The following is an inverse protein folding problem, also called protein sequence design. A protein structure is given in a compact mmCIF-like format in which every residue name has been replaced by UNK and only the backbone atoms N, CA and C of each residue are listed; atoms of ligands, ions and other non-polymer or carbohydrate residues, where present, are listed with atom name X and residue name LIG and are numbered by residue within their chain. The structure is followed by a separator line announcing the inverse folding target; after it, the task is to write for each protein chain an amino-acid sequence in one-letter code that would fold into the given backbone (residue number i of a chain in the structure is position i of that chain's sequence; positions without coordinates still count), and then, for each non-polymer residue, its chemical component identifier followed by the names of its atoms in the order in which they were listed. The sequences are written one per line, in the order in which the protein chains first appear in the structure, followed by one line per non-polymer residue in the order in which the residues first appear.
data_IF_799826396391
#
_entry.id   IF_799826396391
#
_cell.length_a   1.000
_cell.length_b   1.000
_cell.length_c   1.000
_cell.angle_alpha   90.00
_cell.angle_beta   90.00
_cell.angle_gamma   90.00
#
_symmetry.space_group_name_H-M   'P 1'
#
loop_
_entity.id
_entity.type
_entity.pdbx_description
1 polymer ?
#
# COMPACT_ATOMS: atom_id res chain seq x y z
N UNK A 1 3.22 -18.16 -60.50
CA UNK A 1 2.14 -17.82 -59.87
C UNK A 1 1.30 -18.84 -59.55
N UNK A 2 0.77 -18.57 -58.64
CA UNK A 2 -0.17 -20.25 -58.01
C UNK A 2 -1.06 -19.81 -56.33
N UNK A 3 -1.93 -19.10 -56.18
CA UNK A 3 -2.21 -18.88 -55.27
C UNK A 3 -3.10 -20.56 -54.35
N UNK A 4 -2.60 -19.98 -52.77
CA UNK A 4 -3.37 -21.41 -52.44
C UNK A 4 -4.88 -20.79 -51.89
N UNK A 5 -5.81 -22.09 -51.93
CA UNK A 5 -7.48 -21.90 -51.70
C UNK A 5 -7.77 -20.90 -50.29
N UNK A 6 -8.75 -20.50 -50.94
CA UNK A 6 -9.55 -19.73 -49.92
C UNK A 6 -10.70 -20.92 -49.48
N UNK A 7 -10.34 -21.37 -48.18
CA UNK A 7 -11.88 -22.55 -47.91
C UNK A 7 -12.85 -21.27 -47.40
N UNK A 8 -13.64 -21.73 -47.58
CA UNK A 8 -14.82 -20.64 -47.43
C UNK A 8 -15.77 -21.95 -46.78
N UNK A 9 -17.00 -21.78 -45.50
CA UNK A 9 -17.60 -22.25 -44.61
C UNK A 9 -17.96 -22.70 -43.47
N UNK A 10 -18.33 -22.79 -42.20
CA UNK A 10 -19.69 -22.29 -42.77
C UNK A 10 -20.38 -21.34 -41.24
N UNK A 11 -21.48 -20.85 -41.65
CA UNK A 11 -22.19 -20.01 -40.57
C UNK A 11 -23.19 -21.17 -40.18
N UNK A 12 -23.24 -21.26 -38.53
CA UNK A 12 -24.53 -22.39 -37.66
C UNK A 12 -24.10 -21.03 -36.51
N UNK A 13 -25.44 -20.78 -35.91
CA UNK A 13 -26.80 -20.78 -35.73
C UNK A 13 -27.32 -20.40 -34.62
N UNK A 14 -28.81 -19.05 -34.76
CA UNK A 14 -29.11 -18.78 -33.96
C UNK A 14 -29.54 -19.33 -33.31
N UNK A 15 -29.83 -19.22 -32.02
CA UNK A 15 -30.12 -19.99 -30.94
C UNK A 15 -30.80 -18.59 -30.03
N UNK A 16 -32.28 -18.31 -30.03
CA UNK A 16 -33.03 -17.55 -29.24
C UNK A 16 -33.49 -18.32 -28.00
N UNK A 17 -32.93 -18.09 -26.84
CA UNK A 17 -33.75 -18.66 -25.90
C UNK A 17 -34.68 -17.10 -24.99
N UNK A 18 -35.72 -17.06 -24.74
CA UNK A 18 -36.52 -16.19 -24.21
C UNK A 18 -37.52 -16.67 -23.08
N UNK A 19 -37.27 -16.04 -22.12
CA UNK A 19 -37.95 -16.01 -20.87
C UNK A 19 -36.84 -16.82 -19.64
N UNK A 20 -37.19 -16.30 -17.91
CA UNK A 20 -38.28 -15.61 -17.93
C UNK A 20 -38.10 -14.64 -16.50
N UNK A 21 -39.02 -13.49 -17.06
CA UNK A 21 -39.10 -12.39 -15.52
C UNK A 21 -39.62 -12.83 -14.34
N UNK A 22 -38.83 -13.11 -13.05
CA UNK A 22 -39.52 -13.50 -11.91
C UNK A 22 -39.59 -12.19 -11.08
N UNK A 23 -40.44 -11.06 -10.76
CA UNK A 23 -40.31 -10.10 -10.05
C UNK A 23 -39.86 -10.59 -8.79
N UNK A 24 -38.88 -10.52 -7.72
CA UNK A 24 -38.86 -10.18 -6.34
C UNK A 24 -38.58 -9.25 -5.24
N UNK A 25 -39.95 -8.81 -5.33
CA UNK A 25 -39.72 -7.35 -4.47
C UNK A 25 -40.06 -7.89 -3.03
N UNK A 26 -38.41 -8.04 -2.18
CA UNK A 26 -38.23 -8.25 -1.24
C UNK A 26 -37.85 -7.29 -0.33
N UNK A 27 -38.86 -6.62 -0.22
CA UNK A 27 -38.73 -5.63 1.05
C UNK A 27 -38.00 -5.69 2.62
N UNK A 28 -36.68 -5.44 2.91
CA UNK A 28 -35.52 -5.47 3.68
C UNK A 28 -35.79 -4.18 4.39
N UNK A 29 -35.95 -4.19 5.77
CA UNK A 29 -35.91 -3.05 6.89
C UNK A 29 -34.78 -2.62 6.97
N UNK A 30 -34.64 -1.40 7.46
CA UNK A 30 -33.42 -0.23 7.55
C UNK A 30 -32.94 -0.88 8.85
N UNK A 31 -31.46 -1.22 8.47
CA UNK A 31 -30.01 -1.49 9.78
C UNK A 31 -29.95 -0.04 10.19
N UNK A 32 -30.50 0.79 11.15
CA UNK A 32 -30.52 1.78 11.98
C UNK A 32 -28.70 1.77 12.21
N UNK A 33 -27.96 2.06 11.87
CA UNK A 33 -26.70 2.13 12.43
C UNK A 33 -26.18 2.94 13.66
N UNK A 34 -25.71 2.47 15.04
CA UNK A 34 -25.66 3.42 15.93
C UNK A 34 -24.31 4.37 16.08
N UNK A 35 -24.89 5.61 15.97
CA UNK A 35 -23.82 6.71 16.01
C UNK A 35 -23.05 6.68 17.06
N UNK A 36 -21.49 6.06 17.38
CA UNK A 36 -20.08 5.89 17.87
C UNK A 36 -19.36 7.46 17.88
N UNK A 37 -20.24 8.34 18.19
CA UNK A 37 -19.27 9.66 18.22
C UNK A 37 -18.79 9.78 19.63
N UNK A 38 -17.15 9.17 19.61
CA UNK A 38 -16.28 9.68 20.52
C UNK A 38 -15.43 10.36 20.31
N UNK A 39 -15.19 11.78 20.24
CA UNK A 39 -14.87 13.01 20.38
C UNK A 39 -14.77 13.95 21.20
N UNK A 40 -13.61 13.71 22.60
CA UNK A 40 -13.84 14.47 23.26
C UNK A 40 -13.46 15.71 23.31
N UNK A 41 -14.41 16.58 22.95
CA UNK A 41 -14.62 18.25 22.88
C UNK A 41 -13.34 19.11 23.90
N UNK A 42 -12.23 19.06 24.02
CA UNK A 42 -11.44 20.47 24.84
C UNK A 42 -12.33 21.74 24.29
N UNK A 43 -13.30 21.80 25.51
CA UNK A 43 -13.82 23.08 25.62
C UNK A 43 -14.73 23.41 27.04
N UNK A 44 -14.63 24.45 27.79
CA UNK A 44 -15.61 25.23 28.75
C UNK A 44 -15.19 24.46 30.22
N UNK A 45 -14.43 24.70 31.01
CA UNK A 45 -14.33 24.85 32.15
C UNK A 45 -14.11 26.57 32.95
N UNK A 46 -15.23 26.94 32.25
CA UNK A 46 -15.62 28.33 32.87
C UNK A 46 -17.37 27.87 33.37
N UNK A 47 -18.12 28.62 34.23
CA UNK A 47 -17.52 29.46 35.69
C UNK A 47 -18.46 28.93 36.22
N UNK A 48 -18.68 29.40 37.88
CA UNK A 48 -18.32 30.54 38.18
C UNK A 48 -18.22 30.27 39.91
N UNK A 49 -17.23 30.49 41.37
CA UNK A 49 -17.00 30.70 42.04
C UNK A 49 -17.35 32.01 42.70
N UNK A 50 -17.81 32.74 42.99
CA UNK A 50 -17.53 34.41 43.87
C UNK A 50 -17.71 34.11 45.57
N UNK A 51 -16.61 34.77 45.82
CA UNK A 51 -17.11 35.39 47.34
C UNK A 51 -15.85 36.86 48.21
N UNK A 52 -16.01 37.35 48.66
CA UNK A 52 -14.92 38.26 49.15
C UNK A 52 -14.14 37.63 50.20
N UNK A 53 -13.10 38.14 50.79
CA UNK A 53 -13.27 39.24 51.50
C UNK A 53 -11.59 40.05 51.54
N UNK A 54 -11.54 40.85 51.98
CA UNK A 54 -9.89 42.08 52.40
C UNK A 54 -9.29 41.20 53.13
N UNK A 55 -8.20 41.16 53.47
CA UNK A 55 -7.01 41.32 54.28
C UNK A 55 -5.53 41.72 53.32
N UNK A 56 -4.60 42.68 53.90
CA UNK A 56 -3.33 42.76 53.94
C UNK A 56 -2.49 42.15 55.04
N UNK A 57 -1.20 41.84 55.37
CA UNK A 57 -0.39 41.96 55.54
C UNK A 57 1.11 41.70 54.99
N UNK A 58 2.09 42.99 55.59
CA UNK A 58 3.46 42.25 54.83
C UNK A 58 4.01 41.12 55.27
N UNK A 59 4.83 40.34 54.54
CA UNK A 59 6.09 39.33 54.47
C UNK A 59 7.15 39.54 53.11
N UNK A 60 8.36 40.41 53.40
CA UNK A 60 9.48 39.50 53.65
C UNK A 60 9.98 38.33 52.27
N UNK A 61 11.04 39.21 51.34
CA UNK A 61 11.50 38.30 50.43
C UNK A 61 12.67 37.58 50.41
N UNK A 62 11.72 36.14 50.30
CA UNK A 62 12.84 34.17 50.46
C UNK A 62 13.57 34.75 48.90
N UNK A 63 14.83 34.07 48.98
CA UNK A 63 15.78 34.29 47.65
C UNK A 63 15.32 32.99 47.02
N UNK A 64 15.71 32.82 45.94
CA UNK A 64 16.71 31.66 45.18
C UNK A 64 15.80 30.19 44.80
N UNK A 65 15.14 30.19 44.48
CA UNK A 65 14.98 28.43 43.09
C UNK A 65 15.41 29.16 41.98
N UNK A 66 16.30 29.38 41.09
CA UNK A 66 16.72 29.27 39.68
C UNK A 66 16.23 27.47 39.40
N UNK A 67 14.80 27.40 38.54
CA UNK A 67 15.62 26.37 38.30
C UNK A 67 15.62 26.30 37.02
N UNK A 68 17.00 26.07 36.77
CA UNK A 68 17.62 25.82 35.40
C UNK A 68 16.94 25.02 34.32
N UNK A 69 16.00 25.24 33.61
CA UNK A 69 15.04 24.58 32.41
C UNK A 69 16.38 24.15 31.80
N UNK A 70 16.54 22.55 31.96
CA UNK A 70 17.16 21.85 31.12
C UNK A 70 16.54 22.02 30.29
N UNK A 71 16.73 22.56 28.94
CA UNK A 71 16.42 22.63 27.63
C UNK A 71 16.68 20.86 26.89
N UNK A 72 16.17 19.70 26.73
CA UNK A 72 16.36 18.78 26.12
C UNK A 72 16.07 19.26 25.12
N UNK A 73 17.00 19.44 23.88
CA UNK A 73 17.23 19.77 22.54
C UNK A 73 16.24 17.94 21.79
N UNK A 74 15.23 19.31 21.15
CA UNK A 74 14.50 18.50 20.62
C UNK A 74 15.28 17.81 19.05
N UNK A 75 15.63 16.28 19.18
CA UNK A 75 16.10 15.81 17.88
C UNK A 75 16.23 16.29 16.59
N UNK A 76 17.51 17.17 16.15
CA UNK A 76 17.29 17.54 14.38
C UNK A 76 16.86 16.20 13.78
N UNK A 77 15.95 16.02 13.34
CA UNK A 77 15.83 15.20 12.00
C UNK A 77 16.81 15.51 11.08
N UNK A 78 17.86 14.49 10.40
CA UNK A 78 18.45 15.15 9.21
C UNK A 78 17.69 15.04 7.96
N UNK A 79 17.75 16.10 7.29
CA UNK A 79 17.55 15.54 5.87
C UNK A 79 17.80 14.79 4.94
N UNK A 80 16.95 13.89 4.65
CA UNK A 80 16.66 12.66 3.85
C UNK A 80 16.06 13.10 2.54
N UNK A 81 16.71 12.64 1.23
CA UNK A 81 16.10 12.66 -0.08
C UNK A 81 13.98 12.55 0.02
N UNK A 82 13.35 12.98 -0.49
CA UNK A 82 12.01 12.60 -1.03
C UNK A 82 12.33 11.07 -1.40
N UNK A 83 11.41 10.31 -1.07
CA UNK A 83 11.02 8.86 -1.06
C UNK A 83 9.34 9.13 -1.81
N UNK A 84 8.90 7.81 -3.18
CA UNK A 84 8.21 7.87 -3.75
C UNK A 84 6.80 7.49 -2.87
N UNK A 85 6.95 6.79 -1.51
CA UNK A 85 5.86 6.65 -0.64
C UNK A 85 5.92 8.14 0.36
N UNK A 86 6.52 9.12 0.11
CA UNK A 86 6.49 10.00 1.12
C UNK A 86 4.69 10.67 1.01
N UNK A 87 3.86 10.54 0.18
CA UNK A 87 2.38 10.93 -0.24
C UNK A 87 1.58 9.94 0.87
N UNK A 88 2.24 8.80 1.38
CA UNK A 88 1.40 7.11 1.67
C UNK A 88 1.35 5.90 1.00
N UNK A 89 1.21 6.44 -0.22
CA UNK A 89 1.11 5.29 -1.94
C UNK A 89 1.77 5.77 -3.09
N UNK A 90 1.87 5.17 -3.62
CA UNK A 90 2.63 5.45 -5.29
C UNK A 90 1.85 3.97 -6.04
N UNK A 91 1.69 4.20 -7.16
CA UNK A 91 1.37 3.58 -8.17
C UNK A 91 2.35 3.35 -9.25
N UNK A 92 2.99 1.99 -9.21
CA UNK A 92 3.72 1.77 -10.52
C UNK A 92 3.16 0.76 -11.58
N UNK A 93 3.45 1.50 -13.30
CA UNK A 93 3.13 0.99 -14.36
C UNK A 93 3.88 -0.02 -15.06
N UNK A 94 3.95 -1.31 -14.91
CA UNK A 94 5.21 -1.83 -15.79
C UNK A 94 4.52 -2.48 -17.09
N UNK A 95 5.54 -2.64 -17.79
CA UNK A 95 5.35 -3.43 -18.83
C UNK A 95 5.26 -5.04 -18.54
N UNK A 96 3.78 -5.46 -19.17
CA UNK A 96 3.47 -6.50 -19.21
C UNK A 96 2.39 -7.56 -20.25
N UNK A 97 3.67 -7.14 -21.52
CA UNK A 97 3.75 -7.47 -22.70
C UNK A 97 2.96 -6.45 -24.03
N UNK A 98 1.73 -7.09 -23.87
CA UNK A 98 0.50 -6.82 -24.29
C UNK A 98 -0.25 -5.81 -23.42
N UNK A 99 0.22 -6.67 -22.20
CA UNK A 99 -0.83 -5.79 -21.31
C UNK A 99 0.11 -4.64 -20.11
N UNK A 100 -0.21 -3.61 -19.14
CA UNK A 100 0.55 -3.20 -17.91
C UNK A 100 -0.25 -4.20 -16.80
N UNK A 101 0.96 -4.35 -15.99
CA UNK A 101 0.66 -4.60 -14.59
C UNK A 101 0.68 -3.44 -13.91
N UNK A 102 -0.25 -2.87 -12.99
CA UNK A 102 -0.25 -1.72 -12.17
C UNK A 102 -0.23 -2.15 -11.07
N UNK A 103 0.97 -1.57 -10.68
CA UNK A 103 1.25 -1.85 -9.06
C UNK A 103 0.91 -0.95 -7.91
N UNK A 104 -0.13 -1.22 -7.13
CA UNK A 104 -0.52 0.28 -5.87
C UNK A 104 0.40 -0.12 -4.61
N UNK A 105 1.03 0.62 -4.51
CA UNK A 105 1.87 0.43 -3.15
C UNK A 105 1.52 1.82 -2.27
N UNK A 106 1.43 0.70 -0.64
CA UNK A 106 0.78 1.87 0.59
C UNK A 106 1.54 1.48 1.83
N UNK A 107 1.48 2.21 2.66
CA UNK A 107 1.34 2.00 4.50
C UNK A 107 0.99 2.55 5.01
N UNK A 108 0.51 1.95 5.76
CA UNK A 108 -0.12 2.17 7.60
C UNK A 108 0.70 3.45 8.48
N UNK A 109 2.08 3.55 7.97
CA UNK A 109 3.17 3.95 8.65
C UNK A 109 3.23 5.45 7.72
N UNK A 110 4.39 5.64 8.88
CA UNK A 110 5.00 7.40 8.15
C UNK A 110 6.32 7.56 7.63
N UNK A 111 6.70 7.20 6.37
CA UNK A 111 7.53 7.15 5.74
C UNK A 111 8.82 7.84 5.65
N UNK A 112 8.65 9.26 6.27
CA UNK A 112 9.32 10.22 6.59
C UNK A 112 10.36 10.27 7.79
N UNK A 113 9.24 9.15 8.23
CA UNK A 113 9.95 9.18 9.95
C UNK A 113 10.97 7.84 9.93
N UNK A 114 11.32 7.05 8.79
CA UNK A 114 11.22 5.75 9.48
C UNK A 114 13.04 6.00 8.90
N UNK A 115 14.09 4.79 10.08
CA UNK A 115 15.00 4.81 9.68
C UNK A 115 15.79 3.39 9.96
N UNK A 116 17.24 3.16 9.62
CA UNK A 116 17.88 2.06 9.08
C UNK A 116 17.14 1.00 10.71
N UNK A 117 16.66 1.45 11.60
CA UNK A 117 16.58 0.35 12.99
C UNK A 117 15.33 -0.46 13.07
N UNK A 118 14.46 0.64 12.36
CA UNK A 118 12.73 0.55 12.44
C UNK A 118 12.55 -0.54 11.82
N UNK A 119 11.96 -1.89 11.85
CA UNK A 119 10.86 -2.92 11.19
C UNK A 119 9.68 -1.93 10.22
N UNK A 120 8.88 -2.18 9.75
CA UNK A 120 8.57 -1.35 8.66
C UNK A 120 7.50 -2.52 7.98
N UNK A 121 6.17 -1.91 7.81
CA UNK A 121 5.13 -2.61 6.91
C UNK A 121 4.65 -2.10 5.72
N UNK A 122 4.94 -2.67 4.94
CA UNK A 122 4.36 -2.45 3.33
C UNK A 122 3.44 -3.44 2.85
N UNK A 123 2.41 -2.70 1.99
CA UNK A 123 1.11 -3.30 1.55
C UNK A 123 1.08 -2.87 -0.03
N UNK A 124 0.73 -4.24 -0.56
CA UNK A 124 0.73 -4.12 -1.99
C UNK A 124 -0.48 -4.90 -2.45
N UNK A 125 -1.16 -4.31 -3.90
CA UNK A 125 -1.99 -4.49 -4.65
C UNK A 125 -0.99 -4.58 -6.17
N UNK A 126 -1.20 -5.61 -7.14
CA UNK A 126 -1.41 -6.10 -8.43
C UNK A 126 -2.47 -6.15 -9.33
N UNK A 127 -2.89 -5.50 -10.36
CA UNK A 127 -3.68 -5.76 -11.47
C UNK A 127 -3.15 -5.51 -12.73
N UNK A 128 -3.84 -6.49 -13.87
CA UNK A 128 -3.73 -5.80 -14.61
C UNK A 128 -4.89 -5.10 -15.66
N UNK A 129 -3.72 -4.38 -16.45
CA UNK A 129 -4.61 -3.00 -17.71
C UNK A 129 -3.99 -3.73 -18.95
N UNK A 130 -5.39 -2.79 -19.83
CA UNK A 130 -4.74 -3.15 -21.26
C UNK A 130 -5.12 -4.76 -21.61
N UNK A 131 -4.42 -4.96 -23.07
CA UNK A 131 -4.38 -6.16 -23.97
C UNK A 131 -6.08 -5.76 -24.35
N UNK A 132 -5.84 -6.34 -25.84
CA UNK A 132 -7.40 -6.31 -26.57
C UNK A 132 -8.45 -7.53 -26.31
N UNK A 133 -7.55 -8.60 -25.22
CA UNK A 133 -8.75 -9.42 -25.11
C UNK A 133 -8.66 -9.69 -23.96
N UNK A 134 -9.88 -9.00 -22.92
CA UNK A 134 -9.97 -9.40 -21.20
C UNK A 134 -10.27 -10.50 -20.48
N UNK A 135 -10.99 -11.46 -21.59
CA UNK A 135 -11.00 -12.59 -21.25
C UNK A 135 -10.05 -13.85 -21.03
N UNK A 136 -8.65 -13.15 -21.90
CA UNK A 136 -7.57 -14.40 -21.84
C UNK A 136 -7.05 -14.56 -20.12
N UNK A 137 -7.18 -15.30 -19.29
CA UNK A 137 -6.70 -15.65 -18.24
C UNK A 137 -5.33 -15.49 -18.35
N UNK A 138 -4.84 -14.77 -16.91
CA UNK A 138 -3.49 -14.71 -16.09
C UNK A 138 -3.21 -15.43 -14.56
N UNK A 139 -2.18 -15.91 -14.76
CA UNK A 139 -1.83 -16.75 -13.45
C UNK A 139 -1.00 -16.13 -13.13
N UNK A 140 -0.58 -16.03 -11.65
CA UNK A 140 0.29 -15.28 -11.17
C UNK A 140 1.22 -17.06 -10.65
N UNK A 141 2.40 -17.58 -11.04
CA UNK A 141 2.87 -18.57 -10.52
C UNK A 141 4.19 -18.55 -9.71
N UNK A 142 4.29 -17.16 -9.93
CA UNK A 142 5.62 -16.71 -8.65
C UNK A 142 5.37 -15.23 -8.21
N UNK A 143 5.21 -15.30 -6.50
CA UNK A 143 5.45 -13.83 -7.03
C UNK A 143 6.76 -13.73 -5.37
N UNK A 144 7.90 -12.85 -5.93
CA UNK A 144 8.91 -12.98 -4.94
C UNK A 144 9.44 -11.35 -4.47
N UNK A 145 9.42 -10.80 -3.59
CA UNK A 145 10.14 -9.78 -3.35
C UNK A 145 11.27 -10.07 -1.98
N UNK A 146 11.89 -8.92 -2.25
CA UNK A 146 13.41 -8.80 -1.68
C UNK A 146 13.94 -7.72 -1.41
N UNK A 147 14.53 -7.45 -0.37
CA UNK A 147 14.78 -6.40 0.51
C UNK A 147 16.70 -6.12 0.14
N UNK A 148 17.00 -5.05 -0.46
CA UNK A 148 18.19 -4.94 -0.50
C UNK A 148 18.58 -3.21 0.18
N UNK A 149 19.75 -3.16 0.64
CA UNK A 149 20.15 -2.22 2.12
C UNK A 149 21.81 -1.89 1.13
N UNK A 150 21.85 -2.57 0.18
CA UNK A 150 23.43 -1.98 -0.53
C UNK A 150 24.20 -2.97 0.52
N UNK A 151 24.00 -3.54 1.49
CA UNK A 151 25.20 -4.32 2.44
C UNK A 151 24.63 -5.88 2.41
N UNK A 152 23.22 -6.19 3.07
CA UNK A 152 22.21 -7.02 2.61
C UNK A 152 21.49 -7.50 2.09
N UNK A 153 21.11 -8.28 1.57
CA UNK A 153 19.90 -9.04 0.57
C UNK A 153 19.18 -9.75 1.03
N UNK A 154 18.03 -9.21 1.53
CA UNK A 154 16.91 -10.23 2.29
C UNK A 154 15.86 -10.76 1.53
N UNK A 155 15.31 -12.05 1.40
CA UNK A 155 14.18 -12.36 0.67
C UNK A 155 13.41 -12.02 1.88
N UNK A 156 11.54 -11.61 1.44
CA UNK A 156 10.49 -10.55 2.02
C UNK A 156 9.65 -11.69 1.82
N UNK A 157 9.50 -12.64 1.00
CA UNK A 157 8.35 -13.35 0.53
C UNK A 157 8.94 -14.22 -0.86
N UNK A 158 8.37 -15.43 -1.25
CA UNK A 158 8.73 -16.21 -2.23
C UNK A 158 7.52 -16.85 -2.66
N UNK A 159 6.40 -16.58 -3.05
CA UNK A 159 5.01 -17.23 -3.17
C UNK A 159 4.73 -17.91 -4.22
N UNK A 160 4.75 -19.45 -3.77
CA UNK A 160 4.92 -20.64 -5.05
C UNK A 160 3.50 -20.72 -5.29
N UNK A 161 2.47 -20.90 -6.41
CA UNK A 161 1.39 -21.04 -6.26
C UNK A 161 1.15 -20.80 -7.88
N UNK A 162 -0.30 -20.77 -8.00
CA UNK A 162 -1.31 -20.45 -8.95
C UNK A 162 -2.71 -19.60 -8.79
N UNK A 163 -2.36 -18.59 -9.08
CA UNK A 163 -3.16 -17.41 -8.50
C UNK A 163 -3.96 -16.75 -9.64
N UNK A 164 -5.24 -16.79 -9.62
CA UNK A 164 -5.62 -15.72 -10.76
C UNK A 164 -5.92 -14.22 -10.85
N UNK A 165 -4.81 -13.61 -12.08
CA UNK A 165 -4.72 -12.45 -11.66
C UNK A 165 -5.22 -11.59 -12.94
N UNK A 166 -7.38 -11.71 -12.96
CA UNK A 166 -8.03 -11.10 -13.87
C UNK A 166 -9.25 -10.27 -13.35
N UNK A 167 -9.26 -9.27 -13.72
CA UNK A 167 -10.15 -8.42 -12.80
C UNK A 167 -11.65 -9.13 -12.41
N UNK A 168 -12.73 -9.08 -11.26
CA UNK A 168 -12.29 -8.11 -10.79
C UNK A 168 -11.27 -8.21 -9.17
N UNK A 169 -10.22 -9.28 -9.31
CA UNK A 169 -9.43 -9.69 -8.68
C UNK A 169 -7.87 -9.01 -8.56
N UNK A 170 -7.79 -8.95 -8.02
CA UNK A 170 -6.13 -8.48 -7.88
C UNK A 170 -4.84 -9.41 -7.03
N UNK A 171 -3.66 -9.36 -7.31
CA UNK A 171 -3.20 -9.91 -6.41
C UNK A 171 -2.67 -8.94 -5.22
N UNK A 172 -3.40 -9.66 -3.76
CA UNK A 172 -2.76 -8.56 -2.96
C UNK A 172 -2.25 -9.17 -1.26
N UNK A 173 -0.75 -8.61 -1.51
CA UNK A 173 -0.28 -9.24 0.39
C UNK A 173 0.57 -7.60 1.10
N UNK A 174 1.03 -8.02 2.02
CA UNK A 174 1.47 -7.14 2.76
C UNK A 174 3.00 -8.04 3.43
N UNK A 175 3.94 -7.05 3.12
CA UNK A 175 5.92 -7.35 3.45
C UNK A 175 6.53 -6.94 4.59
N UNK A 176 6.82 -7.57 5.93
CA UNK A 176 7.29 -6.98 6.76
C UNK A 176 8.80 -6.83 6.56
N UNK A 177 9.05 -5.27 6.63
CA UNK A 177 10.73 -5.40 6.19
C UNK A 177 11.46 -5.06 7.56
N UNK A 178 12.44 -5.81 7.81
CA UNK A 178 13.19 -5.97 8.80
C UNK A 178 13.72 -5.10 9.07
N UNK A 179 14.52 -4.71 10.40
CA UNK A 179 15.52 -3.61 10.23
C UNK A 179 16.98 -3.88 9.22
N UNK A 180 17.41 -2.59 8.87
CA UNK A 180 18.66 -2.57 8.12
C UNK A 180 19.63 -2.70 8.64
N UNK A 181 20.81 -2.47 7.62
CA UNK A 181 22.45 -2.34 8.05
C UNK A 181 22.46 -0.71 8.81
N UNK A 182 23.61 -0.91 9.77
CA UNK A 182 23.37 0.49 10.28
C UNK A 182 24.45 1.75 9.91
N UNK A 183 23.55 3.00 9.60
CA UNK A 183 23.58 3.63 8.44
C UNK A 183 23.22 3.43 7.01
N UNK A 184 22.93 2.85 6.83
CA UNK A 184 21.82 2.79 5.81
C UNK A 184 20.99 4.16 5.47
N UNK A 185 20.90 4.45 4.54
CA UNK A 185 20.29 5.87 3.99
C UNK A 185 19.01 5.55 3.02
N UNK A 186 18.73 4.53 2.37
CA UNK A 186 18.42 3.70 1.29
C UNK A 186 18.14 2.56 1.80
N UNK A 187 16.77 2.06 1.45
CA UNK A 187 16.92 0.61 0.75
C UNK A 187 16.00 0.58 -0.31
N UNK A 188 15.82 -0.72 -0.92
CA UNK A 188 15.12 -0.91 -2.13
C UNK A 188 14.25 -2.13 -2.37
N UNK A 189 13.36 -2.43 -2.27
CA UNK A 189 12.26 -3.74 -2.41
C UNK A 189 11.99 -3.89 -3.69
N UNK A 190 12.88 -4.78 -4.50
CA UNK A 190 12.76 -5.44 -5.10
C UNK A 190 11.90 -6.85 -5.96
N UNK A 191 10.88 -6.73 -6.77
CA UNK A 191 9.88 -7.58 -6.89
C UNK A 191 10.16 -8.23 -8.12
N UNK A 192 9.91 -10.13 -8.33
CA UNK A 192 9.38 -10.62 -9.61
C UNK A 192 7.59 -10.95 -9.56
N UNK A 193 7.40 -11.05 -10.69
CA UNK A 193 6.47 -11.37 -10.90
C UNK A 193 6.46 -12.48 -12.04
N UNK A 194 6.45 -13.99 -11.54
CA UNK A 194 6.15 -14.70 -12.90
C UNK A 194 4.61 -15.32 -13.37
N UNK A 195 4.19 -14.75 -14.43
CA UNK A 195 3.13 -14.84 -14.95
C UNK A 195 3.26 -15.74 -16.10
N UNK A 196 2.09 -16.44 -15.97
CA UNK A 196 1.37 -17.18 -17.17
C UNK A 196 0.11 -16.52 -17.69
N UNK A 197 0.34 -16.37 -19.28
CA UNK A 197 -0.63 -15.28 -19.93
C UNK A 197 -0.98 -16.43 -20.97
N UNK A 198 -2.44 -16.67 -20.61
CA UNK A 198 -3.23 -17.57 -21.77
C UNK A 198 -2.93 -17.10 -23.30
N UNK A 199 -2.88 -18.01 -24.43
CA UNK A 199 -2.66 -17.87 -25.63
C UNK A 199 -3.86 -17.83 -26.79
N UNK A 200 -4.95 -18.26 -26.28
CA UNK A 200 -6.66 -18.06 -26.40
C UNK A 200 -7.17 -18.75 -25.62
N UNK A 201 -8.59 -17.83 -25.37
CA UNK A 201 -9.82 -18.02 -24.40
C UNK A 201 -10.25 -19.84 -23.91
N UNK A 202 -9.48 -20.03 -22.84
CA UNK A 202 -10.16 -21.48 -22.73
C UNK A 202 -8.94 -22.50 -23.39
N UNK A 203 -7.83 -21.95 -24.34
CA UNK A 203 -7.00 -23.14 -24.61
C UNK A 203 -5.65 -23.71 -23.79
N UNK A 204 -5.93 -23.61 -22.22
CA UNK A 204 -4.87 -23.68 -21.55
C UNK A 204 -3.58 -24.09 -22.02
N UNK A 205 -3.18 -23.26 -23.02
CA UNK A 205 -1.67 -22.83 -23.25
C UNK A 205 -1.36 -21.56 -22.88
N UNK A 206 -0.37 -21.46 -21.92
CA UNK A 206 0.27 -20.56 -21.63
C UNK A 206 1.73 -20.01 -22.13
N UNK A 207 1.99 -18.71 -22.67
CA UNK A 207 2.94 -18.24 -22.42
C UNK A 207 3.67 -17.77 -21.07
N UNK A 208 4.90 -18.09 -20.88
CA UNK A 208 5.67 -17.53 -19.51
C UNK A 208 6.12 -16.16 -19.58
N UNK A 209 6.18 -15.32 -18.75
CA UNK A 209 6.47 -13.80 -18.95
C UNK A 209 6.69 -12.83 -17.57
N UNK A 210 7.98 -12.56 -17.06
CA UNK A 210 8.32 -12.02 -16.05
C UNK A 210 8.61 -10.74 -15.89
N UNK A 211 7.72 -10.04 -15.09
CA UNK A 211 7.65 -8.77 -15.02
C UNK A 211 8.69 -8.39 -13.39
N UNK A 212 9.19 -7.81 -13.62
CA UNK A 212 10.18 -6.73 -12.48
C UNK A 212 9.73 -5.30 -11.98
N UNK A 213 9.53 -4.84 -10.83
CA UNK A 213 9.65 -3.75 -10.09
C UNK A 213 10.51 -3.14 -8.87
N UNK A 214 10.95 -2.38 -8.50
CA UNK A 214 11.66 -1.96 -7.38
C UNK A 214 11.20 -0.55 -7.00
N UNK A 215 10.60 -0.59 -5.55
CA UNK A 215 10.40 0.39 -5.20
C UNK A 215 11.62 0.97 -3.62
N UNK A 216 11.91 2.74 -3.93
CA UNK A 216 12.71 3.07 -3.26
C UNK A 216 12.48 3.52 -1.82
N UNK A 217 13.11 3.30 -0.74
CA UNK A 217 12.46 4.28 0.17
C UNK A 217 14.06 4.49 1.25
N UNK A 218 14.18 6.48 0.76
CA UNK A 218 15.33 6.75 1.50
C UNK A 218 14.76 6.97 2.60
N UNK A 219 16.12 6.41 3.91
CA UNK A 219 15.56 6.32 5.02
C UNK A 219 16.33 7.68 6.02
N UNK A 220 15.70 8.00 7.00
CA UNK A 220 15.67 9.02 8.07
C UNK A 220 17.19 8.61 8.68
N UNK A 221 18.38 9.48 8.69
CA UNK A 221 19.52 9.15 9.44
C UNK A 221 19.09 9.86 10.98
N UNK A 222 19.26 9.13 12.25
CA UNK A 222 19.62 9.51 13.77
C UNK A 222 20.96 10.24 13.98
N UNK A 223 20.43 11.50 14.25
CA UNK A 223 21.24 12.62 14.48
C UNK A 223 21.83 11.68 15.71
N UNK A 224 23.12 11.51 16.48
CA UNK A 224 23.80 10.95 17.60
C UNK A 224 23.83 12.85 18.59
N UNK A 225 23.28 12.97 18.96
CA UNK A 225 23.61 14.08 19.96
C UNK A 225 24.54 14.05 20.84
N UNK A 226 25.75 14.90 20.33
CA UNK A 226 27.53 14.90 20.98
C UNK A 226 26.98 15.03 22.82
#
# INVERSE_FOLDING_TARGET
MRPPARTRRTARSRSLLVGAVLAGTAALSACQFPNVSMSPSLADRSTTAARTTSASPTAEPTPTAAVEAVQVAEPTVAPRPAGELDPGSVTHVVAAGERQLVVDWWTSGSPTTWTAADEKSLQLSAHLEGGDDADLEVLVTRFAAVLDDGTTRTSLADDQGEFALQAPYTYGTALSLPASAEGATSVTVDLQFDLLVETEPGSQRYFRQTVLDSLVLPLTALQETP
#
